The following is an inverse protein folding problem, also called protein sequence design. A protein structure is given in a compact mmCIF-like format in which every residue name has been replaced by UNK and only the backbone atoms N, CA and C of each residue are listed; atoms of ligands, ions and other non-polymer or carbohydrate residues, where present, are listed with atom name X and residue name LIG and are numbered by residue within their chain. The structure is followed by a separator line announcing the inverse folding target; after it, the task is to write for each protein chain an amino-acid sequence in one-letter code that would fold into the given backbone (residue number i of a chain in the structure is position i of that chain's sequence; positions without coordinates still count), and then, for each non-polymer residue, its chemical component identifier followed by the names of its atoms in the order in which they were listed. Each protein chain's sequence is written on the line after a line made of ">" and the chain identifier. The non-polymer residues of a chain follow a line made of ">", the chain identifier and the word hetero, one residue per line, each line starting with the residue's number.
data_IF_035942288181
#
_entry.id   IF_035942288181
#
_cell.length_a   1.000
_cell.length_b   1.000
_cell.length_c   1.000
_cell.angle_alpha   90.00
_cell.angle_beta   90.00
_cell.angle_gamma   90.00
#
_symmetry.space_group_name_H-M   'P 1'
#
loop_
_entity.id
_entity.type
_entity.pdbx_description
1 polymer ?
#
# COMPACT_ATOMS: atom_id res chain seq x y z
N UNK A 1 -13.10 12.31 -36.06
CA UNK A 1 -12.95 11.45 -36.75
C UNK A 1 -11.55 11.93 -37.52
N UNK A 2 -11.22 13.08 -37.59
CA UNK A 2 -9.28 13.61 -38.37
C UNK A 2 -8.72 13.36 -37.41
N UNK A 3 -8.82 13.78 -35.86
CA UNK A 3 -7.81 13.63 -34.79
C UNK A 3 -7.58 11.97 -34.83
N UNK A 4 -7.74 11.00 -34.54
CA UNK A 4 -8.52 10.01 -34.89
C UNK A 4 -7.45 9.13 -35.65
N UNK A 5 -7.48 9.58 -36.86
CA UNK A 5 -6.60 9.38 -38.53
C UNK A 5 -5.35 10.56 -38.16
N UNK A 6 -5.03 11.33 -37.56
CA UNK A 6 -3.91 11.79 -36.99
C UNK A 6 -2.84 10.95 -35.95
N UNK A 7 -3.34 10.30 -35.32
CA UNK A 7 -3.20 9.85 -34.13
C UNK A 7 -2.61 8.30 -34.83
N UNK A 8 -3.12 7.72 -35.98
CA UNK A 8 -2.66 6.36 -36.50
C UNK A 8 -1.98 6.78 -37.35
N UNK A 9 -1.78 7.73 -37.79
CA UNK A 9 -0.68 7.92 -39.44
C UNK A 9 0.73 8.60 -38.30
N UNK A 10 0.45 9.08 -36.84
CA UNK A 10 1.83 8.58 -36.23
C UNK A 10 3.14 7.87 -35.88
N UNK A 11 2.60 6.67 -36.63
CA UNK A 11 3.62 5.63 -36.71
C UNK A 11 5.44 5.85 -37.26
N UNK A 12 5.67 7.11 -36.77
CA UNK A 12 7.15 7.84 -37.05
C UNK A 12 7.61 7.94 -34.84
N UNK A 13 8.42 6.73 -35.27
CA UNK A 13 9.32 6.99 -33.40
C UNK A 13 9.42 7.87 -32.91
N UNK A 14 8.35 8.56 -31.91
CA UNK A 14 8.29 10.17 -30.99
C UNK A 14 9.21 8.87 -30.05
N UNK A 15 10.10 9.32 -29.22
CA UNK A 15 10.21 9.59 -28.18
C UNK A 15 9.23 9.86 -26.90
N UNK A 16 8.77 8.48 -26.78
CA UNK A 16 7.07 8.73 -25.61
C UNK A 16 7.34 8.88 -24.69
N UNK A 17 8.84 9.59 -24.34
CA UNK A 17 8.78 9.34 -22.38
C UNK A 17 8.66 10.70 -21.99
N UNK A 18 9.10 12.16 -22.51
CA UNK A 18 8.77 13.14 -21.45
C UNK A 18 8.25 14.01 -21.88
N UNK A 19 6.61 14.33 -22.30
CA UNK A 19 5.44 14.96 -21.63
C UNK A 19 4.41 14.26 -22.89
N UNK A 20 3.75 13.51 -22.58
CA UNK A 20 2.44 12.86 -23.32
C UNK A 20 1.60 14.19 -23.53
N UNK A 21 1.32 15.53 -23.70
CA UNK A 21 1.16 16.83 -24.06
C UNK A 21 1.07 17.96 -23.43
N UNK A 22 2.19 18.31 -23.34
CA UNK A 22 2.96 19.57 -22.41
C UNK A 22 2.28 19.39 -21.01
N UNK A 23 2.30 18.70 -19.99
CA UNK A 23 1.92 18.43 -18.60
C UNK A 23 2.80 17.73 -18.21
N UNK A 24 3.47 17.70 -17.05
CA UNK A 24 4.07 16.94 -15.86
C UNK A 24 3.44 16.24 -15.71
N UNK A 25 4.40 15.03 -14.87
CA UNK A 25 3.07 13.91 -14.22
C UNK A 25 4.10 14.02 -12.76
N UNK A 26 3.70 13.45 -11.85
CA UNK A 26 4.39 13.28 -10.38
C UNK A 26 2.82 12.49 -10.35
N UNK A 27 3.87 10.63 -9.71
CA UNK A 27 3.10 9.90 -8.84
C UNK A 27 3.63 9.86 -7.37
N UNK A 28 2.61 9.99 -6.75
CA UNK A 28 2.82 9.74 -5.23
C UNK A 28 2.04 8.48 -4.80
N UNK A 29 2.93 7.53 -4.02
CA UNK A 29 2.19 6.63 -3.39
C UNK A 29 2.60 7.16 -1.73
N UNK A 30 1.28 7.10 -1.53
CA UNK A 30 1.15 7.52 0.03
C UNK A 30 1.05 6.65 1.27
N UNK A 31 1.90 5.93 1.20
CA UNK A 31 1.99 4.52 1.86
C UNK A 31 2.58 4.94 3.90
N UNK A 32 1.72 4.10 4.69
CA UNK A 32 2.23 3.90 5.69
C UNK A 32 3.41 4.02 6.78
N UNK A 33 4.48 3.50 5.92
CA UNK A 33 5.74 3.17 5.81
C UNK A 33 6.89 3.92 5.38
N UNK A 34 6.22 4.45 4.09
CA UNK A 34 7.07 4.89 3.11
C UNK A 34 6.44 5.68 2.03
N UNK A 35 6.86 6.90 1.65
CA UNK A 35 6.48 7.89 0.76
C UNK A 35 7.18 7.31 -0.08
N UNK A 36 6.54 7.21 -1.71
CA UNK A 36 7.59 6.79 -2.84
C UNK A 36 6.62 8.17 -3.80
N UNK A 37 7.80 8.93 -4.62
CA UNK A 37 7.21 9.69 -5.64
C UNK A 37 7.72 9.42 -6.51
N UNK A 38 7.58 9.76 -8.03
CA UNK A 38 8.37 9.54 -9.19
C UNK A 38 7.88 10.59 -9.84
N UNK A 39 9.02 11.21 -10.61
CA UNK A 39 8.62 12.80 -11.54
C UNK A 39 9.05 11.97 -12.90
N UNK A 40 8.06 11.67 -13.96
CA UNK A 40 8.17 11.49 -15.08
C UNK A 40 9.14 11.44 -15.89
N UNK A 41 9.80 13.03 -15.71
CA UNK A 41 10.70 13.29 -16.87
C UNK A 41 12.08 13.50 -16.46
N UNK A 42 12.45 13.40 -15.17
CA UNK A 42 13.57 12.80 -15.05
C UNK A 42 14.11 11.86 -13.90
N UNK A 43 13.25 10.56 -14.01
CA UNK A 43 13.03 9.19 -13.93
C UNK A 43 13.44 9.68 -12.00
N UNK A 44 13.31 10.78 -11.54
CA UNK A 44 14.05 11.01 -10.14
C UNK A 44 12.95 10.81 -8.97
N UNK A 45 13.50 10.18 -8.33
CA UNK A 45 13.07 9.02 -7.38
C UNK A 45 12.79 9.74 -5.70
N UNK A 46 11.46 9.93 -5.38
CA UNK A 46 11.65 9.75 -3.72
C UNK A 46 11.53 7.96 -3.09
N UNK A 47 11.86 8.52 -2.21
CA UNK A 47 11.34 7.02 -1.35
C UNK A 47 12.07 7.00 -0.10
N UNK A 48 11.12 7.80 0.74
CA UNK A 48 11.37 8.33 2.78
C UNK A 48 10.37 7.50 3.51
N UNK A 49 10.94 6.64 4.51
CA UNK A 49 9.82 6.46 5.55
C UNK A 49 8.86 7.96 5.57
N UNK A 50 7.81 7.47 5.90
CA UNK A 50 6.52 8.39 6.53
C UNK A 50 6.40 9.18 8.09
N UNK A 51 7.59 9.24 7.99
CA UNK A 51 7.73 10.25 9.48
C UNK A 51 8.28 11.52 9.38
N UNK A 52 7.81 12.21 10.51
CA UNK A 52 8.15 13.79 10.84
C UNK A 52 8.99 13.09 12.15
N UNK A 53 9.35 14.26 12.62
CA UNK A 53 9.90 15.09 13.68
C UNK A 53 9.79 16.10 14.14
N UNK A 54 9.06 16.42 15.02
CA UNK A 54 9.30 17.96 14.98
C UNK A 54 10.41 18.11 16.84
N UNK A 55 11.46 19.07 16.79
CA UNK A 55 12.17 19.21 17.88
C UNK A 55 11.75 20.75 18.57
N UNK A 56 10.89 20.39 19.53
CA UNK A 56 10.53 22.02 19.82
C UNK A 56 11.38 22.42 20.46
N UNK A 57 12.47 21.92 21.06
CA UNK A 57 13.75 23.26 21.75
C UNK A 57 14.72 23.70 20.58
N UNK A 58 15.01 22.70 19.57
CA UNK A 58 15.40 23.47 18.24
C UNK A 58 14.77 24.47 17.69
N UNK A 59 13.42 24.26 17.10
CA UNK A 59 12.48 24.33 16.75
C UNK A 59 12.81 24.22 14.76
N UNK A 60 13.41 22.79 15.31
CA UNK A 60 13.47 21.65 14.11
C UNK A 60 12.93 20.76 13.52
N UNK A 61 12.22 20.75 12.48
CA UNK A 61 11.90 19.31 11.89
C UNK A 61 12.72 18.69 10.97
N UNK A 62 12.41 17.29 10.82
CA UNK A 62 13.12 15.92 10.50
C UNK A 62 12.23 15.56 9.68
N UNK A 63 12.57 14.82 8.77
CA UNK A 63 11.61 14.14 7.67
C UNK A 63 12.00 12.71 7.50
N UNK A 64 11.61 11.47 7.01
CA UNK A 64 12.09 10.26 6.48
C UNK A 64 12.78 9.80 7.23
N UNK A 65 13.94 9.13 6.97
CA UNK A 65 15.24 9.00 7.93
C UNK A 65 15.63 9.39 8.41
N UNK A 66 15.92 10.46 8.61
CA UNK A 66 16.31 11.49 10.10
C UNK A 66 15.09 11.10 11.21
N UNK A 67 14.25 11.71 11.07
CA UNK A 67 13.41 11.36 11.66
C UNK A 67 12.51 9.89 12.42
N UNK A 68 12.97 8.93 11.51
CA UNK A 68 12.48 7.49 11.82
C UNK A 68 13.85 6.87 12.72
N UNK A 69 14.94 7.82 12.19
CA UNK A 69 16.22 7.47 13.05
C UNK A 69 15.98 8.11 14.84
N UNK A 70 14.93 8.48 15.37
CA UNK A 70 14.71 9.25 16.05
C UNK A 70 13.62 7.98 17.43
N UNK A 71 13.11 7.86 16.29
CA UNK A 71 12.15 6.73 16.77
C UNK A 71 12.75 5.91 18.34
N UNK A 72 12.05 5.93 19.04
CA UNK A 72 12.60 5.05 20.44
C UNK A 72 13.90 6.04 21.07
N UNK A 73 14.65 7.03 20.64
CA UNK A 73 15.34 7.96 21.32
C UNK A 73 14.77 8.97 21.42
N UNK A 74 14.19 9.68 21.51
CA UNK A 74 13.08 10.66 21.67
C UNK A 74 13.67 11.30 23.20
N UNK A 75 13.46 12.27 23.70
CA UNK A 75 13.51 13.25 25.19
C UNK A 75 12.55 13.75 25.33
N UNK A 76 11.73 14.50 26.21
CA UNK A 76 10.61 15.04 26.29
C UNK A 76 10.41 15.98 25.19
N UNK A 77 11.24 16.77 24.32
CA UNK A 77 10.90 17.83 23.29
C UNK A 77 10.98 17.35 21.83
N UNK A 78 10.95 16.30 21.83
CA UNK A 78 10.79 15.55 20.24
C UNK A 78 9.79 14.94 20.61
N UNK A 79 8.64 14.96 19.47
CA UNK A 79 7.34 14.92 19.14
C UNK A 79 7.57 13.90 18.29
N UNK A 80 7.46 12.36 17.89
CA UNK A 80 7.23 11.46 16.33
C UNK A 80 5.78 11.86 16.10
N UNK A 81 5.74 12.13 14.63
CA UNK A 81 4.25 12.07 13.53
C UNK A 81 4.60 10.99 12.77
N UNK A 82 3.57 9.92 12.74
CA UNK A 82 3.61 9.37 11.27
C UNK A 82 2.22 10.05 10.59
N UNK A 83 2.37 10.53 9.15
CA UNK A 83 1.04 11.37 8.58
C UNK A 83 -0.28 10.31 8.43
N UNK A 84 0.19 9.14 7.95
CA UNK A 84 -0.41 8.42 7.66
C UNK A 84 0.06 6.91 8.44
N UNK A 85 -1.22 6.22 8.74
CA UNK A 85 -1.63 4.94 9.64
C UNK A 85 -2.38 4.40 9.57
N UNK A 86 -2.30 2.91 9.37
CA UNK A 86 -3.06 1.75 8.61
C UNK A 86 -4.03 2.56 7.75
N UNK A 87 -3.10 2.76 6.69
CA UNK A 87 -3.78 3.50 5.48
C UNK A 87 -5.00 4.67 5.37
N UNK A 88 -5.06 4.98 6.62
CA UNK A 88 -5.77 6.11 6.93
C UNK A 88 -4.55 7.58 7.14
N UNK A 89 -5.03 9.06 6.35
CA UNK A 89 -4.72 9.93 6.90
C UNK A 89 -4.50 10.45 8.39
N UNK A 90 -3.88 10.59 9.30
CA UNK A 90 -4.20 10.54 10.56
C UNK A 90 -3.81 12.20 10.90
N UNK A 91 -2.16 12.71 10.20
CA UNK A 91 -2.12 13.96 10.40
C UNK A 91 -2.09 15.17 9.04
N UNK A 92 -2.78 15.39 8.56
CA UNK A 92 -2.92 15.85 6.83
C UNK A 92 -2.41 17.01 7.00
N UNK A 93 -1.44 18.02 8.10
CA UNK A 93 -0.40 19.09 8.51
C UNK A 93 0.73 18.41 8.17
N UNK A 94 1.05 17.45 8.83
CA UNK A 94 2.41 16.28 8.54
C UNK A 94 2.26 16.27 7.21
N UNK A 95 1.36 15.20 7.04
CA UNK A 95 1.57 14.65 4.96
C UNK A 95 1.72 15.49 4.29
N UNK A 96 1.00 17.16 4.09
CA UNK A 96 1.24 18.42 3.62
C UNK A 96 2.79 18.59 3.78
N UNK A 97 3.50 18.73 4.59
CA UNK A 97 4.66 19.67 4.91
C UNK A 97 5.52 18.20 4.47
N UNK A 98 5.56 17.01 4.13
CA UNK A 98 6.35 15.86 3.65
C UNK A 98 5.86 15.84 1.89
N UNK A 99 4.15 15.99 1.19
CA UNK A 99 4.20 16.54 -0.24
C UNK A 99 4.50 17.87 -0.31
N UNK A 100 5.02 18.70 0.72
CA UNK A 100 6.12 20.40 -0.10
C UNK A 100 7.33 19.86 -0.08
N UNK A 101 8.09 19.11 0.68
CA UNK A 101 9.52 18.29 0.41
C UNK A 101 9.54 18.12 -0.51
N UNK A 102 8.42 16.65 -1.09
CA UNK A 102 8.94 15.91 -2.76
C UNK A 102 8.45 17.11 -3.53
N UNK A 103 7.75 17.98 -3.71
CA UNK A 103 7.57 19.11 -4.69
C UNK A 103 9.08 20.25 -4.61
N UNK A 104 9.57 20.15 -3.92
CA UNK A 104 10.85 20.76 -3.59
C UNK A 104 11.91 19.87 -4.07
N UNK A 105 12.69 18.72 -3.88
CA UNK A 105 12.34 17.73 -4.51
C UNK A 105 13.39 17.84 -5.72
N UNK A 106 12.25 17.50 -6.46
CA UNK A 106 11.70 17.65 -7.89
C UNK A 106 12.32 19.13 -8.52
N UNK A 107 12.30 19.98 -7.83
CA UNK A 107 13.10 21.36 -8.36
C UNK A 107 11.72 22.37 -9.35
N UNK A 108 10.94 21.90 -9.59
CA UNK A 108 9.94 22.36 -10.46
C UNK A 108 9.58 23.61 -10.47
N UNK A 109 9.43 24.13 -11.82
CA UNK A 109 9.86 25.99 -11.47
C UNK A 109 8.02 26.66 -11.67
N UNK A 110 7.59 27.52 -11.50
CA UNK A 110 6.38 27.47 -11.30
C UNK A 110 5.44 27.23 -12.60
N UNK A 111 6.44 27.68 -13.89
CA UNK A 111 5.53 26.71 -15.39
C UNK A 111 5.24 25.68 -15.38
N UNK A 112 6.31 24.65 -14.92
CA UNK A 112 6.37 23.23 -14.46
C UNK A 112 4.91 22.92 -13.59
N UNK A 113 4.92 23.56 -12.34
CA UNK A 113 4.10 23.03 -11.50
C UNK A 113 2.48 23.52 -12.29
N UNK A 114 2.88 24.48 -12.72
CA UNK A 114 1.32 25.01 -12.96
C UNK A 114 0.83 23.92 -14.72
N UNK A 115 1.48 22.94 -14.67
CA UNK A 115 1.24 22.56 -15.82
C UNK A 115 1.21 20.37 -15.27
N UNK A 116 1.46 20.50 -13.82
CA UNK A 116 1.95 19.63 -13.07
C UNK A 116 0.91 18.85 -13.10
N UNK A 117 0.47 17.81 -13.18
CA UNK A 117 -0.88 16.59 -13.23
C UNK A 117 -0.13 15.72 -11.71
N UNK A 118 -0.82 15.79 -10.74
CA UNK A 118 -0.40 14.37 -9.69
C UNK A 118 -1.07 13.36 -9.72
N UNK A 119 -0.64 12.33 -9.46
CA UNK A 119 -1.83 10.81 -9.27
C UNK A 119 -1.70 10.21 -7.92
N UNK A 120 -2.02 9.89 -7.15
CA UNK A 120 -1.86 9.87 -5.45
C UNK A 120 -2.45 8.75 -5.60
N UNK A 121 -1.62 7.44 -5.04
CA UNK A 121 -2.47 6.18 -4.94
C UNK A 121 -2.43 6.20 -3.23
N UNK A 122 -3.89 5.96 -3.10
CA UNK A 122 -4.70 5.28 -1.32
C UNK A 122 -5.15 4.40 -1.49
N UNK A 123 -5.08 4.16 -0.09
CA UNK A 123 -5.73 2.42 -0.10
C UNK A 123 -7.44 3.02 -0.44
N UNK A 124 -8.34 1.26 -0.91
CA UNK A 124 -9.60 1.40 -1.02
C UNK A 124 -10.41 2.34 -0.49
N UNK A 125 -10.13 2.09 1.01
CA UNK A 125 -11.19 2.57 1.80
C UNK A 125 -10.99 4.40 2.29
N UNK A 126 -10.52 5.11 1.79
CA UNK A 126 -10.28 6.48 1.75
C UNK A 126 -11.24 7.18 1.40
N UNK A 127 -12.02 8.14 2.83
CA UNK A 127 -13.39 8.61 2.83
C UNK A 127 -13.55 9.64 1.69
N UNK A 128 -14.28 10.55 1.39
CA UNK A 128 -14.41 11.77 0.32
C UNK A 128 -14.00 12.95 1.34
N UNK A 129 -13.60 12.84 2.70
CA UNK A 129 -12.84 14.63 3.14
C UNK A 129 -11.48 13.91 3.10
N UNK A 130 -10.90 12.82 3.32
CA UNK A 130 -9.77 12.92 3.22
C UNK A 130 -9.54 12.94 1.79
N UNK A 131 -9.81 12.28 0.73
CA UNK A 131 -10.28 12.28 -0.85
C UNK A 131 -9.59 14.19 -1.43
N UNK A 132 -11.00 14.88 -0.93
CA UNK A 132 -10.86 16.53 -0.88
C UNK A 132 -9.65 17.50 -0.08
N UNK A 133 -9.33 16.85 0.86
CA UNK A 133 -8.01 17.22 1.50
C UNK A 133 -6.43 17.08 0.72
N UNK A 134 -6.34 15.84 0.33
CA UNK A 134 -5.09 15.01 -0.51
C UNK A 134 -5.24 16.00 -1.59
N UNK A 135 -6.16 16.09 -2.37
CA UNK A 135 -6.68 17.51 -3.67
C UNK A 135 -6.48 18.92 -3.10
N UNK A 136 -6.48 19.10 -2.22
CA UNK A 136 -6.34 20.39 -2.11
C UNK A 136 -4.80 20.73 -1.51
N UNK A 137 -4.39 19.59 -1.28
CA UNK A 137 -2.97 19.81 -0.33
C UNK A 137 -2.01 20.17 -2.20
N UNK A 138 -2.53 19.01 -2.84
CA UNK A 138 -1.36 19.44 -4.49
C UNK A 138 -1.93 20.45 -5.10
N UNK A 139 -2.91 20.86 -5.30
CA UNK A 139 -3.40 22.04 -5.74
C UNK A 139 -2.84 23.14 -5.02
N UNK A 140 -2.91 23.19 -3.87
CA UNK A 140 -2.20 24.37 -3.05
C UNK A 140 -0.69 24.74 -3.08
N UNK A 141 -0.58 23.43 -3.32
CA UNK A 141 1.67 23.25 -3.46
C UNK A 141 1.63 23.60 -5.06
N UNK A 142 0.64 24.07 -5.91
CA UNK A 142 0.72 24.54 -7.26
C UNK A 142 0.77 23.42 -8.52
N UNK A 143 -0.05 22.58 -8.37
CA UNK A 143 -0.07 21.42 -9.05
C UNK A 143 -1.50 22.12 -10.13
N UNK A 144 -1.68 21.33 -11.21
CA UNK A 144 -2.26 21.95 -12.22
C UNK A 144 -3.68 20.97 -11.71
N UNK A 145 -3.79 19.95 -11.19
CA UNK A 145 -4.90 18.60 -10.95
C UNK A 145 -4.21 17.55 -10.37
N UNK A 146 -4.84 17.11 -9.26
CA UNK A 146 -4.77 15.76 -8.39
C UNK A 146 -5.93 14.83 -8.65
N UNK A 147 -5.40 13.69 -8.72
CA UNK A 147 -6.37 12.29 -8.98
C UNK A 147 -5.83 11.74 -8.10
N UNK A 148 -6.87 10.93 -7.44
CA UNK A 148 -6.22 9.78 -6.59
C UNK A 148 -6.83 8.37 -7.46
N UNK A 149 -6.46 7.70 -7.00
CA UNK A 149 -6.59 6.03 -7.14
C UNK A 149 -5.97 5.18 -6.63
N UNK A 150 -6.69 4.03 -6.50
CA UNK A 150 -6.96 2.81 -5.51
C UNK A 150 -5.30 2.43 -5.47
N UNK A 151 -5.10 2.08 -4.83
CA UNK A 151 -3.51 1.37 -4.28
C UNK A 151 -3.27 -0.13 -4.90
N UNK A 152 -4.59 -0.79 -4.83
CA UNK A 152 -4.14 -2.23 -5.51
C UNK A 152 -4.37 -2.40 -6.63
N UNK A 153 -5.23 -1.12 -7.27
CA UNK A 153 -5.46 -0.96 -9.00
C UNK A 153 -4.14 -0.94 -9.06
N UNK A 154 -3.18 0.21 -8.67
CA UNK A 154 -1.94 0.48 -9.08
C UNK A 154 -0.88 -0.48 -8.71
N UNK A 155 -0.92 -1.03 -7.42
CA UNK A 155 0.10 -2.31 -7.39
C UNK A 155 0.08 -3.51 -8.64
N UNK A 156 -1.78 -3.49 -8.82
CA UNK A 156 -1.73 -4.88 -10.29
C UNK A 156 -1.41 -4.46 -11.28
N UNK A 157 -1.06 -3.32 -11.75
CA UNK A 157 -1.13 -2.77 -13.14
C UNK A 157 0.50 -2.40 -12.91
N UNK A 158 1.50 -1.91 -12.25
CA UNK A 158 2.71 -1.88 -11.69
C UNK A 158 3.29 -2.95 -11.82
N UNK A 159 2.40 -4.14 -11.60
CA UNK A 159 2.81 -5.68 -11.57
C UNK A 159 3.12 -6.39 -13.09
N UNK A 160 2.51 -5.28 -13.96
CA UNK A 160 2.49 -6.00 -15.54
C UNK A 160 1.03 -6.41 -16.07
N UNK A 161 0.13 -6.90 -14.72
CA UNK A 161 -1.05 -7.14 -15.69
C UNK A 161 -2.32 -6.64 -15.71
N UNK A 162 -2.96 -6.65 -16.87
CA UNK A 162 -3.80 -6.32 -17.36
C UNK A 162 -5.04 -5.97 -16.40
N UNK A 163 -5.51 -4.71 -15.81
CA UNK A 163 -6.38 -4.09 -14.87
C UNK A 163 -7.73 -3.82 -15.66
N UNK A 164 -8.00 -3.91 -16.86
CA UNK A 164 -8.85 -3.42 -17.93
C UNK A 164 -9.54 -4.73 -18.90
N UNK A 165 -9.00 -6.07 -18.39
CA UNK A 165 -9.42 -7.26 -18.94
C UNK A 165 -10.08 -8.46 -17.77
N UNK A 166 -9.75 -9.45 -17.35
CA UNK A 166 -10.08 -10.60 -17.00
C UNK A 166 -9.89 -10.17 -15.28
N UNK A 167 -10.57 -10.96 -14.66
CA UNK A 167 -10.94 -10.65 -13.51
C UNK A 167 -9.18 -10.93 -12.61
N UNK A 168 -8.26 -10.27 -11.86
CA UNK A 168 -7.56 -10.75 -10.92
C UNK A 168 -7.98 -10.13 -9.20
N UNK A 169 -6.92 -11.02 -8.17
CA UNK A 169 -7.11 -10.56 -6.81
C UNK A 169 -5.93 -10.12 -6.78
N UNK A 170 -5.79 -8.93 -5.79
CA UNK A 170 -4.67 -8.52 -5.54
C UNK A 170 -4.57 -8.60 -3.86
N UNK A 171 -3.19 -8.57 -3.12
CA UNK A 171 -3.29 -8.76 -2.19
C UNK A 171 -1.66 -7.75 -2.03
N UNK A 172 -2.40 -6.45 -1.13
CA UNK A 172 -1.09 -5.41 -1.09
C UNK A 172 -0.82 -5.67 0.44
N UNK A 173 0.51 -6.35 0.90
CA UNK A 173 0.31 -6.05 2.21
C UNK A 173 1.85 -5.30 2.46
N UNK A 174 1.22 -3.98 3.13
CA UNK A 174 2.16 -2.68 3.58
C UNK A 174 2.89 -2.93 4.89
N UNK A 175 3.04 -2.07 5.52
CA UNK A 175 3.59 -1.72 6.58
C UNK A 175 2.30 -1.81 7.67
N UNK A 176 1.07 -0.81 7.90
CA UNK A 176 0.30 -0.78 8.58
C UNK A 176 -1.29 -1.56 7.92
N UNK A 177 -1.50 -2.20 6.97
CA UNK A 177 -2.39 -2.63 6.46
C UNK A 177 -1.80 -3.29 5.67
N UNK A 178 -2.94 -4.92 5.23
CA UNK A 178 -2.90 -5.66 4.36
C UNK A 178 -4.12 -5.58 3.73
N UNK A 179 -3.92 -5.13 2.28
CA UNK A 179 -5.52 -4.74 1.35
C UNK A 179 -5.49 -6.01 0.61
N UNK A 180 -6.66 -6.24 0.08
CA UNK A 180 -7.41 -7.28 -0.35
C UNK A 180 -8.42 -6.78 -1.48
N UNK A 181 -8.20 -7.44 -2.57
CA UNK A 181 -9.00 -7.01 -3.62
C UNK A 181 -9.18 -7.63 -4.49
N UNK A 182 -10.44 -7.52 -5.00
CA UNK A 182 -10.98 -8.13 -6.55
C UNK A 182 -10.97 -7.17 -7.87
N UNK A 183 -9.72 -6.90 -8.40
CA UNK A 183 -10.24 -5.73 -9.89
C UNK A 183 -10.83 -6.70 -10.96
N UNK A 184 -11.53 -6.17 -11.73
CA UNK A 184 -12.02 -6.51 -12.97
C UNK A 184 -12.57 -5.28 -14.04
N UNK A 185 -11.97 -5.23 -15.12
CA UNK A 185 -12.38 -4.38 -16.30
C UNK A 185 -12.31 -2.49 -15.29
N UNK A 186 -11.40 -2.27 -14.69
CA UNK A 186 -10.83 -1.17 -14.08
C UNK A 186 -11.46 -0.46 -13.04
N UNK A 187 -12.30 -1.52 -12.52
CA UNK A 187 -13.36 -1.02 -11.49
C UNK A 187 -12.82 -2.40 -10.33
N UNK A 188 -12.89 -2.04 -8.85
CA UNK A 188 -12.97 -2.98 -7.78
C UNK A 188 -14.27 -3.28 -7.76
N UNK A 189 -14.60 -4.74 -7.69
CA UNK A 189 -15.23 -5.33 -7.57
C UNK A 189 -15.70 -5.66 -5.83
N UNK A 190 -14.82 -5.91 -4.95
CA UNK A 190 -14.63 -6.08 -3.42
C UNK A 190 -13.55 -5.98 -3.00
N UNK A 191 -13.37 -5.23 -2.04
CA UNK A 191 -12.18 -5.15 -1.41
C UNK A 191 -12.26 -5.50 0.66
N UNK A 192 -11.26 -5.71 1.17
CA UNK A 192 -11.37 -5.95 2.63
C UNK A 192 -10.29 -4.97 2.70
N UNK A 193 -9.74 -4.65 3.68
CA UNK A 193 -8.55 -4.57 4.55
C UNK A 193 -8.13 -4.72 5.90
N UNK A 194 -6.83 -5.40 6.52
CA UNK A 194 -7.02 -6.15 7.45
C UNK A 194 -5.59 -5.38 7.78
N UNK A 195 -5.45 -4.89 9.24
CA UNK A 195 -4.51 -4.60 10.24
C UNK A 195 -3.15 -5.37 10.56
N UNK A 196 -3.58 -6.77 10.14
CA UNK A 196 -2.69 -7.56 10.27
C UNK A 196 -1.41 -7.33 9.34
N UNK A 197 -0.30 -6.36 9.59
CA UNK A 197 0.69 -6.35 8.07
C UNK A 197 1.87 -5.99 8.78
N UNK A 198 2.86 -5.78 8.16
CA UNK A 198 4.46 -5.33 8.71
C UNK A 198 4.45 -5.00 10.11
N UNK A 199 3.84 -3.91 10.60
CA UNK A 199 3.74 -3.26 12.05
C UNK A 199 3.40 -3.97 12.54
N UNK A 200 1.80 -5.03 12.77
CA UNK A 200 1.40 -5.88 13.59
C UNK A 200 2.21 -7.32 13.43
N UNK A 201 2.90 -8.15 12.62
CA UNK A 201 3.54 -8.98 12.71
C UNK A 201 4.90 -8.50 13.54
N UNK A 202 5.48 -6.96 13.38
CA UNK A 202 6.46 -6.97 14.32
C UNK A 202 6.48 -7.00 15.86
N UNK A 203 4.69 -6.35 16.00
CA UNK A 203 4.56 -6.79 17.27
C UNK A 203 4.28 -7.62 18.41
N UNK A 204 3.80 -8.85 16.98
CA UNK A 204 3.67 -9.82 17.85
C UNK A 204 5.00 -10.90 18.01
N UNK A 205 5.91 -10.64 17.13
CA UNK A 205 7.18 -11.30 17.56
C UNK A 205 7.92 -10.27 18.37
N UNK A 206 8.17 -9.37 18.97
CA UNK A 206 7.97 -8.47 20.16
C UNK A 206 7.25 -9.04 21.20
N UNK A 207 5.91 -9.71 21.09
CA UNK A 207 4.82 -10.17 22.13
C UNK A 207 5.31 -11.83 22.93
N UNK A 208 5.43 -12.47 21.89
CA UNK A 208 5.92 -13.36 21.56
C UNK A 208 7.14 -13.65 22.39
N UNK A 209 8.61 -13.20 22.03
CA UNK A 209 9.51 -12.92 22.72
C UNK A 209 9.74 -12.66 24.55
N UNK A 210 9.02 -11.78 24.36
CA UNK A 210 8.04 -11.35 25.60
C UNK A 210 7.96 -12.26 26.87
N UNK A 211 7.02 -13.16 25.83
CA UNK A 211 5.97 -14.64 26.48
C UNK A 211 6.79 -15.31 26.94
N UNK A 212 7.82 -15.69 25.66
CA UNK A 212 8.66 -17.05 25.92
C UNK A 212 9.68 -17.00 26.46
N UNK A 213 10.19 -15.80 26.71
CA UNK A 213 12.00 -15.73 26.59
C UNK A 213 12.28 -14.38 28.28
N UNK A 214 11.14 -13.80 28.29
CA UNK A 214 11.18 -12.78 29.06
C UNK A 214 12.27 -11.52 29.04
N UNK A 215 12.02 -10.75 27.81
CA UNK A 215 13.23 -10.57 27.40
C UNK A 215 12.31 -9.18 26.79
N UNK A 216 12.63 -8.11 26.86
CA UNK A 216 11.89 -6.55 26.54
C UNK A 216 12.98 -6.38 25.37
N UNK A 217 12.48 -6.70 23.93
CA UNK A 217 13.51 -5.92 22.97
C UNK A 217 12.43 -4.72 22.41
N UNK A 218 13.41 -3.99 21.72
CA UNK A 218 12.74 -2.63 20.65
C UNK A 218 11.85 -3.28 19.50
N UNK A 219 10.61 -2.42 19.16
CA UNK A 219 10.49 -2.29 18.16
C UNK A 219 11.38 -2.31 16.83
N UNK A 220 12.61 -1.71 16.41
CA UNK A 220 13.65 -1.82 15.47
C UNK A 220 14.07 -3.23 15.99
N UNK A 221 14.64 -4.04 16.80
CA UNK A 221 15.14 -5.16 17.10
C UNK A 221 13.63 -6.23 16.67
N UNK A 222 13.18 -6.33 16.92
CA UNK A 222 12.05 -7.23 16.76
C UNK A 222 11.53 -6.96 15.20
N UNK A 223 11.95 -6.27 14.54
CA UNK A 223 11.51 -5.80 12.81
C UNK A 223 13.05 -6.22 12.40
N UNK A 224 13.89 -6.47 12.70
CA UNK A 224 15.41 -6.64 12.32
C UNK A 224 15.47 -8.05 11.96
N UNK A 225 14.98 -8.80 13.54
CA UNK A 225 14.56 -10.23 13.55
C UNK A 225 13.57 -10.71 12.45
N UNK A 226 12.23 -10.13 12.32
CA UNK A 226 11.54 -10.49 11.30
C UNK A 226 11.75 -10.51 9.93
N UNK A 227 12.14 -9.36 9.68
CA UNK A 227 13.20 -9.55 7.95
C UNK A 227 14.48 -10.19 8.07
N UNK A 228 14.87 -10.84 9.16
CA UNK A 228 16.01 -12.09 9.16
C UNK A 228 16.09 -13.25 9.09
N UNK A 229 14.71 -13.73 9.70
CA UNK A 229 14.61 -15.15 9.86
C UNK A 229 12.91 -15.34 9.96
N UNK A 230 11.73 -14.64 9.75
CA UNK A 230 10.41 -14.79 9.61
C UNK A 230 10.55 -15.15 7.97
N UNK A 231 9.38 -16.48 7.84
CA UNK A 231 9.13 -16.93 6.84
C UNK A 231 7.82 -17.69 7.10
N UNK A 232 6.97 -18.18 6.05
CA UNK A 232 5.79 -19.09 6.35
C UNK A 232 6.27 -20.21 5.53
N UNK A 233 7.40 -20.52 5.36
CA UNK A 233 8.09 -22.06 4.81
C UNK A 233 9.33 -22.09 5.29
N UNK A 234 9.65 -23.66 5.51
CA UNK A 234 11.02 -24.09 5.80
C UNK A 234 12.68 -23.73 5.12
N UNK A 235 13.11 -23.18 5.56
CA UNK A 235 14.34 -22.55 4.34
C UNK A 235 15.39 -23.74 4.51
N UNK A 236 16.06 -23.25 3.69
CA UNK A 236 17.63 -24.33 3.61
C UNK A 236 18.71 -23.79 4.63
N UNK A 237 19.24 -24.19 5.18
CA UNK A 237 20.24 -23.95 6.56
C UNK A 237 19.90 -22.76 7.41
N UNK A 238 18.82 -22.89 8.01
CA UNK A 238 18.10 -22.13 8.99
C UNK A 238 19.07 -22.06 10.76
N UNK A 239 19.57 -20.93 10.48
CA UNK A 239 20.45 -20.61 11.58
C UNK A 239 20.01 -19.80 12.81
N UNK A 240 20.27 -20.07 13.96
CA UNK A 240 20.01 -19.13 15.43
C UNK A 240 19.71 -17.60 15.14
N UNK A 241 19.11 -16.91 15.33
CA UNK A 241 19.36 -15.49 15.09
C UNK A 241 19.61 -14.76 16.76
N UNK A 242 20.83 -14.45 16.80
CA UNK A 242 21.55 -13.64 18.16
C UNK A 242 20.37 -12.44 18.01
N UNK A 243 19.62 -12.20 19.57
CA UNK A 243 19.03 -10.59 19.52
C UNK A 243 19.21 -10.21 21.23
N UNK A 244 19.65 -8.89 21.25
CA UNK A 244 19.87 -8.57 22.47
C UNK A 244 18.25 -7.48 23.28
N UNK A 245 18.02 -7.83 24.62
CA UNK A 245 17.04 -6.65 25.19
C UNK A 245 17.36 -6.69 26.80
N UNK A 246 16.00 -6.39 27.00
CA UNK A 246 16.72 -6.01 28.62
C UNK A 246 15.03 -7.16 29.30
N UNK A 247 15.73 -7.71 30.41
CA UNK A 247 15.76 -9.15 31.06
C UNK A 247 14.01 -8.35 32.19
N UNK A 248 13.21 -8.95 31.86
CA UNK A 248 11.61 -8.49 32.63
C UNK A 248 11.77 -9.12 34.15
N UNK A 249 12.37 -8.94 35.28
CA UNK A 249 12.05 -9.33 36.49
C UNK A 249 11.11 -10.06 36.94
N UNK A 250 10.96 -10.99 37.28
CA UNK A 250 9.66 -12.08 37.70
C UNK A 250 9.09 -11.64 38.84
N UNK A 251 10.02 -10.83 39.71
CA UNK A 251 9.13 -10.23 41.08
C UNK A 251 9.17 -9.27 41.44
N UNK A 252 8.53 -8.02 41.43
CA UNK A 252 8.31 -6.78 42.47
C UNK A 252 8.01 -7.03 43.35
N UNK A 253 9.06 -7.63 44.36
CA UNK A 253 9.12 -7.75 46.08
C UNK A 253 10.30 -7.41 46.13
N UNK A 254 9.87 -5.86 47.38
CA UNK A 254 10.91 -4.97 47.81
C UNK A 254 11.70 -4.30 46.52
N UNK A 255 11.11 -2.63 47.33
CA UNK A 255 12.20 -1.69 46.67
C UNK A 255 13.50 -1.78 45.96
N UNK A 256 13.16 -0.76 44.72
CA UNK A 256 13.81 0.51 44.67
C UNK A 256 14.76 0.54 43.46
N UNK A 257 15.28 -0.67 43.08
CA UNK A 257 16.08 -0.53 41.85
C UNK A 257 16.03 -1.82 41.04
N UNK A 258 14.91 -1.90 40.21
CA UNK A 258 15.60 -2.91 38.51
C UNK A 258 16.37 -2.13 38.02
N UNK A 259 17.65 -3.09 38.30
CA UNK A 259 19.29 -3.05 37.31
C UNK A 259 18.58 -3.61 35.87
N UNK A 260 18.57 -2.82 35.31
CA UNK A 260 18.33 -3.04 33.48
C UNK A 260 19.32 -4.21 33.33
N UNK A 261 19.02 -5.35 33.11
CA UNK A 261 19.77 -6.49 32.88
C UNK A 261 20.27 -6.93 31.21
N UNK A 262 20.98 -6.42 30.28
CA UNK A 262 20.77 -6.50 29.10
C UNK A 262 20.57 -8.20 29.01
N UNK A 263 20.30 -8.68 28.24
CA UNK A 263 20.06 -9.89 28.13
C UNK A 263 20.24 -10.76 26.98
N UNK A 264 21.35 -11.52 26.49
CA UNK A 264 21.26 -11.93 24.94
C UNK A 264 20.30 -13.44 24.77
N UNK A 265 19.63 -13.50 23.56
CA UNK A 265 18.79 -14.82 23.58
C UNK A 265 18.83 -15.61 21.83
N UNK A 266 18.95 -16.50 22.11
CA UNK A 266 18.80 -17.23 20.38
C UNK A 266 17.44 -17.77 20.25
N UNK A 267 17.20 -16.99 19.09
CA UNK A 267 15.62 -17.46 18.45
C UNK A 267 15.95 -18.56 17.37
N UNK A 268 15.26 -19.69 17.04
CA UNK A 268 14.68 -19.94 16.30
C UNK A 268 14.28 -19.57 14.81
N UNK A 269 14.50 -19.73 13.21
CA UNK A 269 13.13 -19.53 12.52
C UNK A 269 12.08 -20.31 12.60
N UNK A 270 11.93 -21.16 12.91
CA UNK A 270 11.18 -22.46 13.43
C UNK A 270 9.82 -21.67 14.26
N UNK A 271 10.12 -21.46 15.45
CA UNK A 271 9.49 -20.33 16.73
C UNK A 271 9.04 -19.68 15.91
N UNK A 272 9.80 -18.66 15.32
CA UNK A 272 9.04 -17.45 14.31
C UNK A 272 8.28 -17.87 13.57
N UNK A 273 8.35 -18.51 12.52
CA UNK A 273 7.90 -19.28 11.62
C UNK A 273 6.02 -19.60 12.05
N UNK A 274 6.38 -20.85 13.07
CA UNK A 274 5.21 -21.08 13.65
C UNK A 274 4.15 -20.76 14.26
N UNK A 275 4.90 -20.03 15.73
CA UNK A 275 3.81 -19.28 16.32
C UNK A 275 3.67 -17.68 15.85
N UNK A 276 4.23 -17.50 15.04
CA UNK A 276 3.79 -15.86 14.76
C UNK A 276 3.32 -15.67 13.54
N UNK A 277 4.11 -15.98 12.33
CA UNK A 277 4.38 -15.77 11.25
C UNK A 277 3.05 -16.74 10.74
N UNK A 278 2.75 -17.76 10.68
CA UNK A 278 2.11 -18.57 10.18
C UNK A 278 0.51 -18.47 10.70
N UNK A 279 0.69 -18.37 11.98
CA UNK A 279 -0.20 -18.31 13.15
C UNK A 279 -0.97 -17.00 12.50
N UNK A 280 -0.66 -16.09 12.83
CA UNK A 280 -1.00 -14.70 12.19
C UNK A 280 -1.47 -14.91 10.72
N UNK A 281 -1.30 -15.38 10.12
CA UNK A 281 -1.92 -15.19 8.44
C UNK A 281 -3.12 -16.08 8.56
N UNK A 282 -3.27 -17.54 9.75
CA UNK A 282 -4.37 -18.23 9.54
C UNK A 282 -5.21 -17.59 10.17
N UNK A 283 -5.28 -16.83 11.25
CA UNK A 283 -5.99 -16.19 11.88
C UNK A 283 -6.81 -14.95 11.33
N UNK A 284 -6.08 -14.13 10.26
CA UNK A 284 -6.30 -12.95 10.35
C UNK A 284 -6.13 -12.64 8.08
N UNK A 285 -4.99 -13.71 7.94
CA UNK A 285 -4.89 -13.04 6.34
C UNK A 285 -6.23 -14.21 5.53
N UNK A 286 -5.87 -15.36 5.47
CA UNK A 286 -6.34 -16.35 4.92
C UNK A 286 -7.61 -15.91 5.18
N UNK A 287 -8.61 -16.26 6.58
CA UNK A 287 -10.63 -16.08 6.65
C UNK A 287 -10.21 -14.17 5.60
N UNK A 288 -9.71 -13.38 5.63
CA UNK A 288 -9.97 -12.11 4.49
C UNK A 288 -9.56 -12.71 3.48
N UNK A 289 -8.68 -13.08 3.04
CA UNK A 289 -8.60 -13.65 1.48
C UNK A 289 -10.23 -14.23 1.19
N UNK A 290 -10.60 -15.38 2.00
CA UNK A 290 -12.08 -16.05 1.78
C UNK A 290 -13.40 -15.31 1.94
N UNK A 291 -12.91 -13.99 2.54
CA UNK A 291 -14.07 -13.42 3.11
C UNK A 291 -14.47 -12.49 1.68
N UNK A 292 -12.89 -12.12 0.65
CA UNK A 292 -13.24 -11.70 -0.28
C UNK A 292 -13.91 -12.53 -1.20
N UNK A 293 -13.14 -13.61 -1.50
CA UNK A 293 -13.93 -14.54 -2.57
C UNK A 293 -15.14 -14.88 -2.66
N UNK A 294 -15.74 -15.13 -1.76
CA UNK A 294 -17.18 -15.16 -1.12
C UNK A 294 -17.88 -14.30 -1.84
N UNK A 295 -17.45 -12.98 -0.88
CA UNK A 295 -18.85 -12.32 -1.32
C UNK A 295 -18.77 -11.54 -2.90
N UNK A 296 -17.41 -12.23 -3.93
CA UNK A 296 -17.49 -11.78 -4.86
C UNK A 296 -17.98 -12.87 -5.76
N UNK A 297 -18.46 -14.09 -5.38
CA UNK A 297 -19.16 -15.22 -5.80
C UNK A 297 -20.41 -14.56 -5.89
N UNK A 298 -21.01 -14.10 -4.81
CA UNK A 298 -22.44 -14.09 -4.80
C UNK A 298 -22.48 -12.37 -5.41
N UNK A 299 -21.71 -11.57 -5.63
CA UNK A 299 -21.87 -10.24 -6.41
C UNK A 299 -21.74 -10.39 -7.51
N UNK A 300 -20.91 -11.48 -8.19
CA UNK A 300 -20.75 -11.91 -9.90
C UNK A 300 -19.86 -13.03 -10.07
N UNK A 301 -21.15 -13.63 -10.07
CA UNK A 301 -21.09 -15.00 -10.56
C UNK A 301 -20.43 -15.53 -11.82
N UNK A 302 -19.73 -14.61 -12.93
CA UNK A 302 -18.40 -15.18 -13.96
C UNK A 302 -17.06 -14.73 -13.70
N UNK A 303 -16.92 -13.72 -12.72
CA UNK A 303 -15.09 -13.01 -12.47
C UNK A 303 -14.43 -13.95 -11.51
N UNK A 304 -14.82 -14.33 -11.09
CA UNK A 304 -14.61 -15.67 -10.05
C UNK A 304 -13.49 -16.78 -10.78
N UNK A 305 -14.41 -17.35 -12.07
CA UNK A 305 -13.91 -18.10 -13.10
C UNK A 305 -12.65 -17.49 -13.31
N UNK A 306 -12.47 -16.33 -13.75
CA UNK A 306 -11.18 -15.61 -14.57
C UNK A 306 -10.21 -16.07 -13.85
N UNK A 307 -10.39 -15.87 -12.33
CA UNK A 307 -9.10 -15.94 -11.24
C UNK A 307 -8.70 -17.09 -10.98
N UNK A 308 -9.01 -18.22 -11.85
CA UNK A 308 -8.66 -19.78 -11.77
C UNK A 308 -8.18 -19.92 -12.86
N UNK A 309 -8.09 -18.71 -13.77
CA UNK A 309 -7.20 -19.25 -15.77
C UNK A 309 -5.73 -19.37 -15.24
N UNK A 310 -5.38 -20.13 -16.08
CA UNK A 310 -3.91 -19.99 -15.77
C UNK A 310 -3.17 -18.54 -16.21
N UNK A 311 -2.28 -18.22 -15.31
CA UNK A 311 -1.09 -16.87 -15.28
C UNK A 311 -2.27 -15.77 -14.97
N UNK A 312 -3.42 -16.43 -14.13
CA UNK A 312 -4.45 -15.45 -13.38
C UNK A 312 -4.65 -15.86 -11.98
N UNK A 313 -4.84 -15.11 -11.13
CA UNK A 313 -5.23 -15.64 -9.91
C UNK A 313 -4.96 -14.27 -8.66
N UNK A 314 -3.88 -14.88 -7.68
CA UNK A 314 -4.02 -13.88 -6.70
C UNK A 314 -2.65 -13.24 -6.75
N UNK A 315 -2.54 -12.30 -6.56
CA UNK A 315 -0.96 -11.36 -7.04
C UNK A 315 -0.66 -10.84 -5.55
N UNK A 316 0.53 -10.68 -5.11
CA UNK A 316 0.93 -10.67 -3.78
C UNK A 316 1.88 -9.57 -4.29
N UNK A 317 1.90 -8.03 -3.54
CA UNK A 317 2.06 -6.33 -3.96
C UNK A 317 2.69 -6.01 -2.21
N UNK A 318 3.34 -5.12 -2.48
CA UNK A 318 3.60 -4.35 -1.23
C UNK A 318 5.08 -4.92 -0.21
N UNK A 319 5.28 -4.49 0.62
CA UNK A 319 6.33 -5.00 1.44
C UNK A 319 6.71 -6.95 2.21
N UNK A 320 5.22 -6.97 2.03
CA UNK A 320 5.03 -8.12 2.80
C UNK A 320 5.64 -9.36 1.54
N UNK A 321 5.19 -9.29 0.63
CA UNK A 321 5.43 -10.03 -0.61
C UNK A 321 7.36 -10.33 -0.39
N UNK A 322 7.99 -9.92 0.16
CA UNK A 322 9.10 -10.72 0.84
C UNK A 322 9.34 -11.46 1.88
N UNK A 323 8.35 -11.90 2.56
CA UNK A 323 8.19 -12.55 3.21
C UNK A 323 8.31 -14.25 2.54
N UNK A 324 9.40 -14.64 2.80
CA UNK A 324 9.81 -15.99 2.68
C UNK A 324 8.62 -17.28 2.23
N UNK A 325 8.03 -17.45 1.04
CA UNK A 325 7.21 -18.79 0.89
C UNK A 325 5.65 -17.81 0.82
N UNK A 326 5.56 -16.61 0.90
CA UNK A 326 3.95 -16.28 1.32
C UNK A 326 3.27 -16.47 0.31
N UNK A 327 3.60 -16.81 -1.30
CA UNK A 327 2.77 -17.35 -2.32
C UNK A 327 2.52 -18.63 -1.74
N UNK A 328 3.44 -19.56 -1.53
CA UNK A 328 3.39 -20.84 -1.52
C UNK A 328 2.24 -21.13 -0.15
N UNK A 329 2.72 -20.40 1.01
CA UNK A 329 1.83 -20.45 2.35
C UNK A 329 0.04 -20.21 1.64
N UNK A 330 -0.14 -18.70 1.05
CA UNK A 330 -1.54 -18.88 1.28
C UNK A 330 -2.19 -19.87 0.16
N UNK A 331 -1.48 -20.11 -1.34
CA UNK A 331 -1.82 -20.94 -1.83
C UNK A 331 -2.27 -22.47 -1.26
N UNK A 332 -1.61 -22.96 -0.49
CA UNK A 332 -1.37 -24.39 -0.06
C UNK A 332 -2.59 -24.28 1.36
N UNK A 333 -2.70 -22.90 1.59
CA UNK A 333 -4.06 -22.60 2.84
C UNK A 333 -5.49 -22.35 2.42
N UNK A 334 -5.16 -21.92 0.93
CA UNK A 334 -6.38 -21.56 -0.07
C UNK A 334 -6.87 -22.74 -0.10
N UNK A 335 -6.34 -23.80 -0.93
CA UNK A 335 -6.43 -24.95 -1.44
C UNK A 335 -7.16 -26.23 -0.48
N UNK A 336 -6.63 -26.10 1.07
CA UNK A 336 -7.29 -27.12 2.30
C UNK A 336 -8.68 -26.51 2.37
N UNK A 337 -9.78 -27.80 2.70
CA UNK A 337 -11.17 -27.64 2.93
C UNK A 337 -10.67 -26.54 4.63
N UNK A 338 -12.20 -26.10 4.24
CA UNK A 338 -12.38 -24.85 5.91
C UNK A 338 -14.01 -25.00 6.32
N UNK A 339 -13.74 -24.47 7.46
CA UNK A 339 -15.53 -24.69 8.09
C UNK A 339 -16.08 -23.33 8.05
N UNK A 340 -16.83 -22.37 7.65
CA UNK A 340 -17.88 -21.27 7.71
C UNK A 340 -18.62 -21.08 9.30
N UNK A 341 -18.07 -20.82 10.46
CA UNK A 341 -19.07 -21.02 11.69
C UNK A 341 -19.31 -19.46 11.59
N UNK A 342 -20.59 -19.37 11.71
CA UNK A 342 -21.45 -17.82 11.84
C UNK A 342 -21.72 -17.89 13.28
N UNK A 343 -21.94 -16.98 14.03
CA UNK A 343 -22.31 -16.60 15.47
C UNK A 343 -23.51 -15.71 15.62
N UNK A 344 -24.62 -15.91 16.01
CA UNK A 344 -25.08 -14.79 16.39
C UNK A 344 -24.46 -13.60 17.87
N UNK A 345 -25.38 -12.76 17.62
CA UNK A 345 -25.09 -11.64 18.87
C UNK A 345 -24.53 -12.58 20.26
N UNK A 346 -25.03 -13.24 20.53
CA UNK A 346 -24.82 -13.77 21.64
C UNK A 346 -23.85 -15.12 21.62
N UNK A 347 -23.11 -14.92 20.98
CA UNK A 347 -21.99 -16.30 20.53
C UNK A 347 -22.88 -17.80 20.23
N UNK A 348 -23.79 -17.69 19.93
CA UNK A 348 -24.55 -18.82 19.75
C UNK A 348 -24.29 -19.85 18.54
N UNK A 349 -23.66 -20.46 17.53
CA UNK A 349 -23.53 -20.88 16.68
C UNK A 349 -24.70 -20.71 15.69
N UNK A 350 -24.97 -20.19 14.71
CA UNK A 350 -25.72 -20.61 13.58
C UNK A 350 -25.93 -20.89 12.40
N UNK A 351 -24.73 -21.17 11.83
CA UNK A 351 -24.35 -22.12 10.69
C UNK A 351 -22.92 -22.97 10.99
N UNK A 352 -22.77 -23.68 10.47
CA UNK A 352 -21.68 -24.51 10.16
C UNK A 352 -21.29 -25.29 8.73
N UNK A 353 -20.64 -24.80 7.93
CA UNK A 353 -20.98 -24.91 6.88
C UNK A 353 -19.12 -25.42 6.18
N UNK A 354 -19.08 -26.63 5.69
CA UNK A 354 -17.65 -27.27 5.03
C UNK A 354 -17.79 -26.47 4.07
N UNK A 355 -16.38 -25.89 3.38
CA UNK A 355 -16.53 -26.03 1.94
C UNK A 355 -14.81 -26.19 1.46
N UNK A 356 -15.13 -27.14 -0.18
CA UNK A 356 -13.37 -27.57 -0.51
C UNK A 356 -12.56 -26.50 -0.77
N UNK A 357 -11.38 -26.75 -0.50
CA UNK A 357 -10.23 -25.63 -1.26
C UNK A 357 -10.43 -24.83 -2.50
N UNK A 358 -10.01 -23.84 -2.31
CA UNK A 358 -9.80 -23.36 -3.93
C UNK A 358 -8.67 -23.21 -4.22
N UNK A 359 -7.83 -24.01 -5.55
CA UNK A 359 -7.10 -24.09 -6.04
C UNK A 359 -6.79 -22.52 -6.99
N UNK A 360 -5.85 -21.70 -6.55
CA UNK A 360 -5.49 -20.58 -7.13
C UNK A 360 -3.58 -20.78 -7.30
N UNK A 361 -3.53 -20.18 -8.46
CA UNK A 361 -1.89 -19.75 -8.43
C UNK A 361 -1.66 -18.26 -7.95
N UNK A 362 -1.09 -18.47 -6.86
CA UNK A 362 -0.27 -17.51 -6.18
C UNK A 362 1.39 -17.23 -6.53
N UNK A 363 1.37 -15.59 -6.82
CA UNK A 363 2.43 -15.32 -7.16
C UNK A 363 2.81 -13.67 -6.46
N UNK A 364 4.33 -13.63 -6.37
CA UNK A 364 4.74 -12.16 -5.83
C UNK A 364 4.93 -11.80 -7.27
N UNK A 365 4.54 -10.60 -6.96
CA UNK A 365 4.84 -8.95 -8.17
C UNK A 365 6.70 -9.32 -8.02
N UNK A 366 7.41 -9.01 -9.49
CA UNK A 366 8.43 -8.99 -9.20
C UNK A 366 9.56 -7.54 -8.39
N UNK A 367 8.63 -6.58 -9.19
CA UNK A 367 9.17 -5.68 -7.78
C UNK A 367 8.34 -5.02 -6.83
N UNK A 368 7.95 -5.38 -5.66
CA UNK A 368 6.79 -5.54 -4.70
C UNK A 368 6.39 -4.14 -4.22
N UNK A 369 7.70 -3.16 -3.92
CA UNK A 369 8.00 -2.02 -3.65
C UNK A 369 7.59 -0.88 -4.21
N UNK A 370 7.64 -0.81 -5.39
CA UNK A 370 7.38 0.20 -6.35
C UNK A 370 6.44 -0.29 -7.21
N UNK A 371 5.77 -1.37 -7.53
CA UNK A 371 4.90 -1.62 -8.40
C UNK A 371 3.74 -0.86 -8.60
N UNK A 372 2.94 0.20 -7.10
CA UNK A 372 1.91 1.46 -6.95
C UNK A 372 2.34 2.66 -7.72
N UNK A 373 3.75 2.96 -7.56
CA UNK A 373 4.55 4.35 -8.24
C UNK A 373 4.46 3.58 -10.16
N UNK A 374 4.97 2.60 -10.46
CA UNK A 374 4.87 2.07 -11.40
C UNK A 374 4.15 2.06 -12.39
N UNK A 375 2.39 1.75 -11.51
CA UNK A 375 1.29 1.39 -11.63
C UNK A 375 0.47 2.73 -12.13
N UNK A 376 1.20 4.14 -11.49
CA UNK A 376 0.26 5.15 -11.51
C UNK A 376 0.95 5.94 -12.81
N UNK A 377 2.11 5.75 -13.39
CA UNK A 377 3.26 5.90 -14.27
C UNK A 377 2.42 5.47 -15.42
N UNK A 378 1.83 3.50 -15.22
CA UNK A 378 1.13 3.00 -16.44
C UNK A 378 -0.03 3.75 -16.75
N UNK A 379 -0.84 4.26 -15.91
CA UNK A 379 -1.90 4.40 -15.58
C UNK A 379 -2.13 6.34 -16.03
N UNK A 380 -1.62 6.92 -16.22
CA UNK A 380 -1.41 8.43 -16.76
C UNK A 380 -2.11 8.00 -18.16
N UNK A 381 -1.46 7.25 -18.35
CA UNK A 381 -2.50 7.11 -20.32
C UNK A 381 -3.27 7.50 -20.30
N UNK A 382 -4.37 6.80 -19.23
CA UNK A 382 -5.99 6.45 -19.44
C UNK A 382 -6.36 8.19 -18.75
N UNK A 383 -5.62 8.30 -17.43
CA UNK A 383 -5.84 10.01 -17.30
C UNK A 383 -5.92 10.76 -18.12
N UNK A 384 -4.79 11.36 -19.26
CA UNK A 384 -4.81 12.10 -19.98
C UNK A 384 -5.92 11.71 -21.07
N UNK A 385 -6.39 10.37 -21.69
CA UNK A 385 -7.54 10.34 -22.45
C UNK A 385 -8.57 10.79 -22.02
N UNK A 386 -8.67 10.95 -20.67
CA UNK A 386 -10.22 11.89 -19.87
C UNK A 386 -10.34 13.29 -20.23
N UNK A 387 -8.34 13.60 -19.70
CA UNK A 387 -8.54 15.18 -20.07
C UNK A 387 -9.34 15.66 -21.32
N UNK A 388 -8.43 14.78 -22.35
CA UNK A 388 -8.67 14.91 -23.45
C UNK A 388 -10.18 15.36 -24.20
N UNK A 389 -11.41 14.04 -23.90
CA UNK A 389 -12.50 14.21 -23.91
C UNK A 389 -13.24 15.23 -23.38
N UNK A 390 -12.70 15.36 -21.84
CA UNK A 390 -13.51 16.70 -20.99
C UNK A 390 -13.34 17.94 -21.87
N UNK A 391 -11.86 18.46 -22.67
CA UNK A 391 -11.78 19.43 -23.36
C UNK A 391 -12.29 19.20 -24.93
N UNK A 392 -12.67 18.23 -25.25
CA UNK A 392 -13.35 18.04 -26.78
C UNK A 392 -14.76 18.37 -26.62
N UNK A 393 -15.33 18.01 -25.20
CA UNK A 393 -17.41 18.23 -24.69
C UNK A 393 -17.12 19.54 -24.45
N UNK A 394 -16.03 20.30 -23.97
CA UNK A 394 -15.87 21.91 -23.62
C UNK A 394 -16.08 22.60 -24.52
N UNK A 395 -15.49 22.36 -25.87
CA UNK A 395 -15.16 22.52 -27.42
C UNK A 395 -16.30 23.25 -28.25
N UNK A 396 -17.15 21.09 -28.03
CA UNK A 396 -18.64 21.02 -28.55
C UNK A 396 -19.54 22.12 -27.95
N UNK A 397 -19.71 22.14 -26.60
CA UNK A 397 -20.98 23.50 -25.92
C UNK A 397 -20.33 24.91 -26.71
N UNK A 398 -19.14 25.15 -26.37
CA UNK A 398 -18.63 26.66 -27.05
C UNK A 398 -19.55 27.05 -27.98
N UNK A 399 -19.04 25.65 -29.09
CA UNK A 399 -19.58 25.91 -30.35
C UNK A 399 -21.06 26.13 -30.86
N UNK A 400 -21.75 25.29 -30.18
CA UNK A 400 -23.52 25.06 -29.84
C UNK A 400 -23.95 26.24 -29.47
N UNK A 401 -22.96 27.06 -28.46
CA UNK A 401 -23.76 28.00 -28.04
C UNK A 401 -23.64 29.26 -29.14
N UNK A 402 -22.20 29.53 -29.45
CA UNK A 402 -21.86 30.38 -30.58
C UNK A 402 -22.92 30.35 -32.02
N UNK A 403 -23.18 28.97 -32.10
CA UNK A 403 -24.02 28.99 -33.26
C UNK A 403 -25.53 29.19 -32.61
N UNK A 404 -25.83 28.97 -31.35
CA UNK A 404 -27.12 29.92 -30.83
C UNK A 404 -27.17 31.72 -30.86
N UNK A 405 -25.89 31.55 -30.61
CA UNK A 405 -25.85 33.17 -30.35
C UNK A 405 -25.83 34.07 -31.87
N UNK A 406 -25.72 33.24 -33.33
CA UNK A 406 -25.25 33.56 -34.55
C UNK A 406 -26.94 33.52 -35.41
N UNK A 407 -27.92 32.63 -34.75
CA UNK A 407 -28.96 32.43 -34.97
C UNK A 407 -30.13 32.87 -34.51
N UNK A 408 -29.78 33.85 -33.09
CA UNK A 408 -30.52 34.63 -32.52
C UNK A 408 -30.11 36.38 -33.17
N UNK A 409 -29.30 36.62 -34.10
CA UNK A 409 -28.85 37.58 -35.00
C UNK A 409 -29.25 37.75 -36.06
N UNK A 410 -30.06 36.83 -36.67
CA UNK A 410 -30.84 36.77 -37.95
C UNK A 410 -32.23 36.66 -37.55
#
# INVERSE_FOLDING_TARGET
>A
MQIFKKLQKANKSFNLNDSIAGYNWLCLDIGTENMKARYINTGLRFDEPSYVAEDYEKNRLYFGHEAKALVGKTNENIIIKRPVRDGNIADPKSLEKIIARIFNKFNLNTVQRRKLIVIMATPSDINPVQRIALESIVKKLGAYRGFIQEEVKMAVLGSGQDIFGTSIMCIDMGGGSTDIAIISKDSILYSLSSHCAGDYLTEKVQEYIVKTKNVRVGLKEAEDLKKAIGSLIPGKNEELYRISGLLIPRNSSKSGEVLAISKTIYISPEEIRTNVMQKEFRDHIIPAIRKVLRIAVEKALGSIGDLKKVGKGVTICGGGAYIKGIDKFIQDELAKEYHLKEYDKKEKLVADEVYEGDFFEVRCAKDPLYNVINGCMKYRDEIYREILQEQEHKDNLLFDDSSAFHKARR
#
